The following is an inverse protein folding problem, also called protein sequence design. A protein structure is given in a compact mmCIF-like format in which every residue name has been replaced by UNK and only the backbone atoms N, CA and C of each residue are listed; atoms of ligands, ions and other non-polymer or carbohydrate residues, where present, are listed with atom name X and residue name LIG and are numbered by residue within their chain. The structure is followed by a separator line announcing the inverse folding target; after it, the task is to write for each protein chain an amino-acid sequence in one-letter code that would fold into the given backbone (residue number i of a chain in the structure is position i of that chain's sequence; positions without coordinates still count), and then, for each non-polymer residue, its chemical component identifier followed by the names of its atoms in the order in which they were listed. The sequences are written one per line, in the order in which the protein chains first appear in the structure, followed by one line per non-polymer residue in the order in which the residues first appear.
data_IF_881436383103
#
_entry.id   IF_881436383103
#
_cell.length_a   1.000
_cell.length_b   1.000
_cell.length_c   1.000
_cell.angle_alpha   90.00
_cell.angle_beta   90.00
_cell.angle_gamma   90.00
#
_symmetry.space_group_name_H-M   'P 1'
#
loop_
_entity.id
_entity.type
_entity.pdbx_description
1 polymer ?
#
# COMPACT_ATOMS: atom_id res chain seq x y z
N UNK A 1 -5.28 14.83 5.62
CA UNK A 1 -5.77 13.35 6.30
C UNK A 1 -5.04 12.60 5.95
N UNK A 2 -5.09 11.79 7.26
CA UNK A 2 -4.21 10.62 7.66
C UNK A 2 -4.25 9.40 7.06
N UNK A 3 -3.94 8.55 5.88
CA UNK A 3 -4.08 7.44 5.52
C UNK A 3 -3.82 6.21 6.10
N UNK A 4 -4.61 5.31 6.76
CA UNK A 4 -3.74 4.33 7.96
C UNK A 4 -4.66 2.77 7.14
N UNK A 5 -3.93 1.67 6.06
CA UNK A 5 -4.05 1.01 5.38
C UNK A 5 -3.40 -0.50 6.56
N UNK A 6 -4.68 -0.90 6.96
CA UNK A 6 -4.48 -1.77 7.91
C UNK A 6 -4.85 -3.24 7.33
N UNK A 7 -3.96 -3.97 7.46
CA UNK A 7 -4.03 -5.77 6.81
C UNK A 7 -5.58 -6.43 7.60
N UNK A 8 -6.28 -6.35 6.50
CA UNK A 8 -7.12 -7.47 6.77
C UNK A 8 -7.10 -8.54 7.29
N UNK A 9 -7.94 -9.06 8.37
CA UNK A 9 -7.77 -10.25 9.84
C UNK A 9 -8.09 -11.00 8.51
N UNK A 10 -6.59 -11.84 9.63
CA UNK A 10 -6.38 -12.92 8.83
C UNK A 10 -8.06 -14.59 8.69
N UNK A 11 -8.63 -13.58 9.76
CA UNK A 11 -10.30 -14.78 9.85
C UNK A 11 -11.27 -14.69 8.41
N UNK A 12 -11.18 -13.40 8.17
CA UNK A 12 -11.81 -13.19 6.64
C UNK A 12 -11.32 -14.00 5.55
N UNK A 13 -13.05 -14.83 4.99
CA UNK A 13 -12.28 -15.85 3.90
C UNK A 13 -11.33 -14.91 2.65
N UNK A 14 -10.28 -15.43 2.14
CA UNK A 14 -9.41 -14.85 1.01
C UNK A 14 -10.46 -15.19 -0.31
N UNK A 15 -11.23 -14.47 -0.38
CA UNK A 15 -12.14 -13.64 -1.41
C UNK A 15 -11.95 -13.29 -2.48
N UNK A 16 -12.42 -13.21 -3.81
CA UNK A 16 -12.10 -12.49 -5.23
C UNK A 16 -11.73 -10.89 -4.98
N UNK A 17 -11.89 -9.92 -3.14
CA UNK A 17 -11.88 -8.87 -3.26
C UNK A 17 -11.03 -9.21 -2.03
N UNK A 18 -10.17 -9.45 -1.66
CA UNK A 18 -8.93 -10.07 -0.72
C UNK A 18 -7.99 -8.52 -1.29
N UNK A 19 -7.82 -7.62 0.06
CA UNK A 19 -7.14 -6.82 -0.20
C UNK A 19 -6.95 -6.05 0.98
N UNK A 20 -6.33 -5.06 1.57
CA UNK A 20 -6.05 -3.88 2.37
C UNK A 20 -6.98 -3.58 3.16
N UNK A 21 -7.37 -3.23 3.72
CA UNK A 21 -8.44 -2.37 4.44
C UNK A 21 -7.54 -0.60 4.74
N UNK A 22 -8.73 0.27 4.27
CA UNK A 22 -8.21 1.33 3.86
C UNK A 22 -9.30 2.67 4.95
N UNK A 23 -8.89 3.17 5.58
CA UNK A 23 -9.30 4.28 6.06
C UNK A 23 -8.91 5.59 6.21
N UNK A 24 -9.78 6.81 6.27
CA UNK A 24 -8.87 8.11 6.91
C UNK A 24 -9.39 8.76 7.74
N UNK A 25 -8.40 9.63 8.37
CA UNK A 25 -9.18 10.29 9.66
C UNK A 25 -8.65 11.76 9.27
N UNK A 26 -9.67 12.99 10.43
CA UNK A 26 -9.29 14.19 10.04
C UNK A 26 -8.99 14.37 11.35
N UNK A 27 -8.94 14.07 12.60
CA UNK A 27 -9.34 14.01 13.86
C UNK A 27 -8.38 13.19 14.60
N UNK A 28 -7.58 12.51 14.28
CA UNK A 28 -6.14 12.02 14.52
C UNK A 28 -6.93 11.01 15.86
N UNK A 29 -7.90 10.13 14.26
CA UNK A 29 -8.65 8.86 14.70
C UNK A 29 -9.56 8.57 16.17
N UNK A 30 -10.03 9.90 16.54
CA UNK A 30 -11.59 10.02 17.00
C UNK A 30 -12.72 9.54 15.88
N UNK A 31 -12.67 10.13 14.74
CA UNK A 31 -13.77 9.44 13.48
C UNK A 31 -12.85 8.76 12.80
N UNK A 32 -13.02 7.99 11.86
CA UNK A 32 -12.78 7.17 10.65
C UNK A 32 -13.95 7.54 9.58
N UNK A 33 -13.30 7.37 8.76
CA UNK A 33 -14.18 7.41 7.19
C UNK A 33 -13.51 6.11 6.43
N UNK A 34 -14.50 5.36 5.86
CA UNK A 34 -13.62 4.37 4.94
C UNK A 34 -13.33 5.27 3.18
N UNK A 35 -12.56 4.83 3.04
CA UNK A 35 -11.60 4.83 1.79
C UNK A 35 -12.27 4.51 0.68
N UNK A 36 -12.71 5.07 -0.59
CA UNK A 36 -12.80 4.25 -1.65
C UNK A 36 -12.53 2.81 -2.46
N UNK A 37 -10.70 3.47 -2.06
CA UNK A 37 -10.64 2.09 -1.96
C UNK A 37 -9.96 0.88 -1.63
N UNK A 38 -10.71 0.95 -0.09
CA UNK A 38 -10.80 0.09 0.54
C UNK A 38 -11.21 -1.24 0.22
N UNK A 39 -10.07 -2.58 0.62
CA UNK A 39 -10.27 -3.46 -0.22
C UNK A 39 -9.59 -3.62 -1.63
N UNK A 40 -10.44 -4.24 -2.54
CA UNK A 40 -9.74 -4.59 -3.95
C UNK A 40 -9.32 -3.71 -4.83
N UNK A 41 -8.72 -2.57 -4.12
CA UNK A 41 -7.66 -1.55 -4.93
C UNK A 41 -6.06 -1.79 -4.73
N UNK A 42 -5.63 -2.76 -3.15
CA UNK A 42 -4.63 -2.90 -2.95
C UNK A 42 -4.99 -4.74 -2.67
N UNK A 43 -4.51 -5.53 -3.92
CA UNK A 43 -4.66 -7.26 -3.37
C UNK A 43 -3.32 -7.17 -2.02
N UNK A 44 -3.53 -8.29 -1.26
CA UNK A 44 -2.32 -8.93 -0.13
C UNK A 44 -2.85 -10.07 0.47
N UNK A 45 -2.00 -10.92 0.73
CA UNK A 45 -2.22 -12.28 1.09
C UNK A 45 -1.99 -12.39 2.63
N UNK A 46 -2.71 -11.35 3.34
CA UNK A 46 -2.71 -10.81 4.81
C UNK A 46 -1.23 -11.23 5.21
N UNK A 47 -0.73 -9.69 5.01
CA UNK A 47 1.10 -9.42 5.21
C UNK A 47 0.73 -7.90 5.25
N UNK A 48 2.66 -7.52 5.94
CA UNK A 48 2.38 -6.08 6.49
C UNK A 48 2.25 -5.73 5.07
N UNK A 49 2.45 -4.36 5.00
CA UNK A 49 2.44 -3.64 3.64
C UNK A 49 3.23 -2.01 4.20
N UNK A 50 3.96 -1.26 2.98
CA UNK A 50 4.49 0.01 3.48
C UNK A 50 3.81 0.90 2.64
N UNK A 51 3.09 1.95 3.27
CA UNK A 51 2.87 3.29 2.87
C UNK A 51 3.62 4.24 3.01
N UNK A 52 3.83 5.43 2.31
CA UNK A 52 4.75 6.63 2.58
C UNK A 52 3.93 7.74 1.55
N UNK A 53 3.37 9.35 1.90
CA UNK A 53 3.44 10.35 1.21
C UNK A 53 4.51 11.14 0.54
N UNK A 54 4.64 11.66 -0.41
CA UNK A 54 5.67 11.98 -1.20
C UNK A 54 5.15 13.58 -1.48
N UNK A 55 5.87 14.87 -1.52
CA UNK A 55 5.60 15.69 -2.39
C UNK A 55 6.76 16.09 -3.76
N UNK A 56 6.22 15.68 -4.57
CA UNK A 56 7.64 16.12 -5.98
C UNK A 56 7.53 17.60 -6.15
N UNK A 57 8.87 17.57 -6.72
CA UNK A 57 9.12 19.18 -7.32
C UNK A 57 8.09 19.50 -7.93
N UNK A 58 7.16 20.69 -8.18
CA UNK A 58 6.03 21.32 -8.12
C UNK A 58 4.84 21.11 -7.43
N UNK A 59 5.05 20.43 -6.38
CA UNK A 59 4.15 20.51 -5.35
C UNK A 59 2.87 19.42 -5.66
N UNK A 60 2.92 18.64 -6.51
CA UNK A 60 2.00 17.71 -6.78
C UNK A 60 2.38 16.26 -5.40
N UNK A 61 1.33 16.06 -4.84
CA UNK A 61 1.57 14.96 -3.59
C UNK A 61 1.32 13.81 -4.91
N UNK A 62 2.35 12.48 -3.94
CA UNK A 62 2.08 11.55 -4.56
C UNK A 62 2.29 9.90 -3.49
N UNK A 63 1.26 9.03 -3.77
CA UNK A 63 1.12 8.18 -2.33
C UNK A 63 2.28 6.95 -2.96
N UNK A 64 3.15 6.10 -2.16
CA UNK A 64 3.69 4.88 -2.63
C UNK A 64 3.39 3.96 -1.88
N UNK A 65 3.34 3.04 -2.39
CA UNK A 65 2.45 1.79 -1.57
C UNK A 65 3.64 0.73 -2.15
N UNK A 66 4.15 -0.28 -1.26
CA UNK A 66 4.74 -1.84 -1.41
C UNK A 66 4.62 -3.05 -0.26
N UNK A 67 4.26 -4.37 -0.80
CA UNK A 67 3.96 -5.40 -0.78
C UNK A 67 3.73 -6.24 -1.69
N UNK A 68 3.88 -7.24 -1.10
CA UNK A 68 3.63 -9.01 -1.80
C UNK A 68 1.95 -8.71 -2.57
N UNK A 69 2.29 -8.12 -4.09
CA UNK A 69 1.32 -7.73 -5.02
C UNK A 69 0.56 -9.12 -5.17
N UNK A 70 -0.26 -10.14 -4.39
CA UNK A 70 -0.58 -11.62 -4.70
C UNK A 70 -2.36 -11.59 -3.60
N UNK A 71 -3.22 -12.46 -4.02
CA UNK A 71 -3.98 -12.24 -3.39
C UNK A 71 -4.04 -13.51 -2.05
N UNK A 72 -3.09 -14.06 -2.28
CA UNK A 72 -2.71 -15.35 -1.96
C UNK A 72 -1.70 -16.33 -1.18
N UNK A 73 -0.56 -15.42 -1.89
CA UNK A 73 0.61 -16.13 -1.29
C UNK A 73 2.12 -14.55 -1.34
N UNK A 74 2.71 -14.60 -0.53
CA UNK A 74 3.95 -13.48 0.05
C UNK A 74 4.88 -14.06 -1.28
N UNK A 75 4.71 -13.35 -2.78
CA UNK A 75 5.77 -13.15 -3.48
C UNK A 75 5.28 -11.84 -4.39
N UNK A 76 5.75 -11.76 -5.53
CA UNK A 76 5.61 -10.75 -6.03
C UNK A 76 5.72 -9.10 -5.36
N UNK A 77 6.92 -9.24 -4.78
CA UNK A 77 7.25 -7.74 -3.68
C UNK A 77 7.36 -6.62 -5.16
N UNK A 78 6.28 -5.67 -4.63
CA UNK A 78 5.87 -4.48 -6.34
C UNK A 78 5.45 -3.42 -5.02
N UNK A 79 6.37 -2.41 -5.95
CA UNK A 79 6.18 -1.10 -5.46
C UNK A 79 4.75 -0.06 -6.55
N UNK A 80 3.80 0.46 -6.03
CA UNK A 80 2.69 0.89 -6.46
C UNK A 80 2.67 2.43 -5.88
N UNK A 81 2.07 2.79 -7.50
CA UNK A 81 2.25 4.88 -7.13
C UNK A 81 0.88 5.21 -7.50
N UNK A 82 0.15 6.19 -6.75
CA UNK A 82 -0.73 6.97 -6.77
C UNK A 82 -0.95 8.40 -6.68
N UNK A 83 -1.40 9.31 -7.86
CA UNK A 83 -1.86 10.76 -7.69
C UNK A 83 -3.06 11.41 -7.43
N UNK A 84 -3.89 10.01 -7.12
CA UNK A 84 -4.88 10.61 -6.70
C UNK A 84 -5.60 10.27 -4.77
N UNK A 85 -4.74 10.57 -4.52
CA UNK A 85 -4.75 10.61 -3.14
C UNK A 85 -5.31 8.52 -2.42
N UNK A 86 -4.86 7.95 -3.18
CA UNK A 86 -5.06 6.25 -3.24
C UNK A 86 -6.01 5.98 -4.00
N UNK A 87 -6.59 6.52 -4.82
CA UNK A 87 -8.20 6.07 -5.21
C UNK A 87 -7.77 4.82 -6.50
N UNK A 88 -6.71 5.42 -7.18
CA UNK A 88 -6.23 4.56 -8.21
C UNK A 88 -4.45 3.94 -7.85
N UNK A 89 -4.49 3.28 -8.48
CA UNK A 89 -2.61 2.26 -8.54
C UNK A 89 -2.22 2.15 -9.53
N UNK A 90 -2.16 2.80 -10.92
CA UNK A 90 -1.90 2.68 -12.13
C UNK A 90 -0.50 2.24 -12.46
N UNK A 91 0.39 3.11 -11.94
CA UNK A 91 1.60 2.57 -11.84
C UNK A 91 2.32 1.62 -10.83
N UNK A 92 2.97 0.35 -11.49
CA UNK A 92 3.40 -1.11 -10.57
C UNK A 92 5.25 -1.20 -11.09
N UNK A 93 6.09 -1.25 -10.04
CA UNK A 93 7.39 -1.86 -10.70
C UNK A 93 7.27 -3.18 -9.86
N UNK A 94 7.40 -3.97 -10.49
CA UNK A 94 7.85 -5.78 -9.85
C UNK A 94 9.30 -5.69 -10.27
N UNK A 95 9.58 -5.80 -8.00
CA UNK A 95 11.13 -6.10 -7.59
C UNK A 95 11.33 -7.26 -7.48
N UNK A 96 10.65 -8.76 -7.77
CA UNK A 96 11.11 -9.70 -7.09
C UNK A 96 10.02 -10.60 -7.19
N UNK A 97 9.90 -11.56 -7.90
CA UNK A 97 8.68 -12.39 -8.48
C UNK A 97 8.93 -13.90 -7.41
N UNK A 98 9.76 -13.38 -6.73
CA UNK A 98 9.97 -15.08 -5.72
C UNK A 98 9.22 -14.98 -4.71
N UNK A 99 8.98 -16.19 -3.53
CA UNK A 99 8.44 -16.57 -2.88
C UNK A 99 9.56 -15.83 -1.56
N UNK A 100 8.69 -15.39 -0.10
CA UNK A 100 10.01 -14.27 0.70
C UNK A 100 8.48 -14.92 2.02
N UNK A 101 9.46 -13.60 2.97
CA UNK A 101 8.65 -13.45 4.17
C UNK A 101 7.51 -12.14 4.10
N UNK A 102 7.94 -11.49 3.13
CA UNK A 102 6.97 -10.38 2.10
C UNK A 102 6.40 -8.78 3.17
N UNK A 103 7.42 -8.79 4.01
CA UNK A 103 7.63 -7.37 4.56
C UNK A 103 8.20 -6.67 3.60
N UNK A 104 8.15 -5.19 3.72
CA UNK A 104 8.53 -3.98 3.14
C UNK A 104 8.59 -2.96 4.21
N UNK A 105 9.59 -2.12 3.74
CA UNK A 105 9.49 -0.24 4.05
C UNK A 105 9.95 0.46 3.10
N UNK A 106 9.59 1.43 2.87
CA UNK A 106 9.58 2.32 2.43
C UNK A 106 10.26 3.91 2.54
N UNK A 107 11.10 4.27 2.10
CA UNK A 107 11.98 5.85 2.55
C UNK A 107 12.21 6.20 1.12
N UNK A 108 12.03 7.64 1.64
CA UNK A 108 12.72 8.59 0.43
C UNK A 108 13.88 8.60 0.51
N UNK A 109 14.61 8.54 -0.25
CA UNK A 109 16.73 8.59 0.25
C UNK A 109 16.84 10.07 -0.49
N UNK A 110 16.04 10.47 -1.40
CA UNK A 110 16.25 11.69 -1.43
C UNK A 110 15.10 12.17 -2.33
N UNK A 111 14.84 13.81 -3.05
CA UNK A 111 13.50 14.23 -3.43
C UNK A 111 13.07 13.74 -5.26
N UNK A 112 13.56 12.76 -5.23
CA UNK A 112 13.91 11.97 -7.08
C UNK A 112 13.71 10.54 -6.45
N UNK A 113 14.38 9.61 -5.38
CA UNK A 113 14.43 8.55 -5.20
C UNK A 113 13.93 7.57 -4.38
N UNK A 114 13.26 6.49 -4.39
CA UNK A 114 12.74 5.71 -3.46
C UNK A 114 13.81 4.34 -3.18
N UNK A 115 13.81 4.38 -2.11
CA UNK A 115 14.42 3.20 -1.32
C UNK A 115 13.48 2.22 -0.81
N UNK A 116 13.51 1.01 -0.14
CA UNK A 116 12.94 -0.13 0.09
C UNK A 116 13.58 -1.21 0.60
N UNK A 117 13.84 -1.61 1.92
CA UNK A 117 14.20 -2.67 2.36
C UNK A 117 13.13 -4.04 2.94
N UNK A 118 12.97 -5.06 2.12
CA UNK A 118 11.87 -6.17 2.55
C UNK A 118 12.82 -7.91 2.72
N UNK A 119 11.77 -8.39 2.65
CA UNK A 119 12.29 -9.91 3.26
C UNK A 119 11.43 -11.10 2.03
#
# INVERSE_FOLDING_TARGET
TLLLPCATTATAPKGGRNGRAVSTTRDLGAMWQVHPADHGALPEPVCMASLISHRLSGGRAVLLFSNPHDRHHRRNITIQASFDNGATWPHRLLLDDGAGFGYSSLAMVDDGTVGILYE
#
